data_IF_237176002839
#
_entry.id   IF_237176002839
#
_cell.length_a   1.000
_cell.length_b   1.000
_cell.length_c   1.000
_cell.angle_alpha   90.00
_cell.angle_beta   90.00
_cell.angle_gamma   90.00
#
_symmetry.space_group_name_H-M   'P 1'
#
loop_
_entity.id
_entity.type
_entity.pdbx_description
1 polymer ?
#
# COMPACT_ATOMS: atom_id res chain seq x y z
N UNK A 1 16.70 33.70 -18.15
CA UNK A 1 15.02 34.93 -17.85
C UNK A 1 15.24 34.67 -16.43
N UNK A 2 15.84 35.37 -15.69
CA UNK A 2 15.46 35.61 -14.12
C UNK A 2 14.37 35.19 -14.01
N UNK A 3 13.41 34.55 -12.94
CA UNK A 3 12.28 34.22 -12.46
C UNK A 3 12.62 34.90 -11.31
N UNK A 4 11.72 36.30 -11.40
CA UNK A 4 11.35 37.09 -10.03
C UNK A 4 11.08 35.95 -9.33
N UNK A 5 11.53 35.90 -8.24
CA UNK A 5 10.79 34.93 -7.14
C UNK A 5 9.72 36.45 -5.76
N UNK A 6 8.59 35.84 -6.30
CA UNK A 6 7.77 36.68 -5.83
C UNK A 6 8.09 36.06 -4.31
N UNK A 7 8.22 37.61 -3.45
CA UNK A 7 8.06 37.05 -1.90
C UNK A 7 6.90 36.13 -1.54
N UNK A 8 7.15 35.18 -1.05
CA UNK A 8 5.90 33.92 -0.66
C UNK A 8 5.49 35.07 0.44
N UNK A 9 4.47 35.52 0.57
CA UNK A 9 3.83 36.33 1.78
C UNK A 9 2.93 35.08 2.78
N UNK A 10 3.91 35.24 3.95
CA UNK A 10 3.06 34.07 4.75
C UNK A 10 1.63 35.18 5.35
N UNK A 11 0.49 34.77 5.34
CA UNK A 11 -0.84 35.11 6.17
C UNK A 11 -1.11 34.04 6.89
N UNK A 12 -1.61 34.41 8.03
CA UNK A 12 -2.67 33.68 9.14
C UNK A 12 -3.94 33.79 8.40
N UNK A 13 -4.73 32.31 8.62
CA UNK A 13 -5.61 31.90 7.61
C UNK A 13 -6.62 31.47 8.77
N UNK A 14 -8.28 31.74 9.11
CA UNK A 14 -8.73 30.75 9.73
C UNK A 14 -9.64 29.19 9.23
N UNK A 15 -8.76 27.94 10.14
CA UNK A 15 -8.96 27.15 9.68
C UNK A 15 -10.68 26.38 9.27
N UNK A 16 -11.25 27.04 9.86
CA UNK A 16 -12.65 27.23 9.02
C UNK A 16 -13.08 27.61 7.75
N UNK A 17 -12.05 28.28 6.89
CA UNK A 17 -11.45 28.85 5.49
C UNK A 17 -11.18 27.77 5.09
N UNK A 18 -10.41 27.12 5.56
CA UNK A 18 -9.55 26.13 4.53
C UNK A 18 -9.94 25.01 4.47
N UNK A 19 -10.72 24.57 2.98
CA UNK A 19 -10.98 22.87 2.38
C UNK A 19 -10.05 22.27 2.40
N UNK A 20 -10.16 20.78 2.58
CA UNK A 20 -9.10 19.49 2.37
C UNK A 20 -9.31 20.02 1.00
N UNK A 21 -8.12 19.11 0.46
CA UNK A 21 -7.48 18.56 -1.23
C UNK A 21 -8.74 17.36 -1.08
N UNK A 22 -9.42 17.60 -2.89
CA UNK A 22 -10.71 16.27 -2.96
C UNK A 22 -10.04 15.51 -3.58
N UNK A 23 -10.34 14.62 -3.11
CA UNK A 23 -9.66 13.12 -3.33
C UNK A 23 -8.35 13.00 -2.97
N UNK A 24 -8.17 13.55 -1.94
CA UNK A 24 -6.54 13.38 -1.55
C UNK A 24 -5.83 12.22 -1.23
N UNK A 25 -5.02 11.33 -1.69
CA UNK A 25 -4.57 9.91 -1.95
C UNK A 25 -3.86 9.66 -0.39
N UNK A 26 -3.64 10.42 0.20
CA UNK A 26 -2.45 10.67 1.49
C UNK A 26 -3.62 10.69 2.74
N UNK A 27 -3.18 9.63 3.79
CA UNK A 27 -4.11 9.51 4.66
C UNK A 27 -3.02 10.10 5.81
N UNK A 28 -4.07 11.23 6.79
CA UNK A 28 -3.87 11.63 8.10
C UNK A 28 -4.47 10.54 9.08
N UNK A 29 -2.94 9.97 9.73
CA UNK A 29 -3.54 8.56 10.53
C UNK A 29 -3.22 9.68 11.71
N UNK A 30 -3.82 9.37 13.00
CA UNK A 30 -3.68 9.41 14.29
C UNK A 30 -2.13 8.21 14.75
N UNK A 31 -1.19 8.62 14.33
CA UNK A 31 0.02 8.02 14.98
C UNK A 31 0.74 8.40 15.65
N UNK A 32 1.96 8.07 16.71
CA UNK A 32 2.70 8.41 17.20
C UNK A 32 3.58 9.59 16.83
N UNK A 33 3.66 9.57 14.89
CA UNK A 33 4.48 10.79 14.88
C UNK A 33 3.58 11.82 14.67
N UNK A 34 2.11 11.62 14.80
CA UNK A 34 0.83 12.68 15.06
C UNK A 34 0.86 13.41 16.35
N UNK A 35 0.77 12.61 17.51
CA UNK A 35 1.16 13.73 18.63
C UNK A 35 2.37 13.82 19.17
N UNK A 36 3.71 13.17 18.52
CA UNK A 36 4.44 14.64 18.44
C UNK A 36 4.45 15.73 17.56
N UNK A 37 3.75 15.77 16.62
CA UNK A 37 3.49 16.92 15.57
C UNK A 37 2.44 17.82 16.48
N UNK A 38 1.58 17.87 17.24
CA UNK A 38 0.61 18.26 18.35
C UNK A 38 1.06 18.38 19.30
N UNK A 39 2.44 18.15 19.79
CA UNK A 39 3.54 18.45 21.01
C UNK A 39 3.51 19.46 20.60
N UNK A 40 4.61 19.30 19.76
CA UNK A 40 5.69 20.38 18.83
C UNK A 40 4.69 22.28 18.41
N UNK A 41 3.28 21.75 18.05
CA UNK A 41 2.95 22.64 17.76
C UNK A 41 2.56 23.45 18.86
N UNK A 42 1.90 22.85 20.09
CA UNK A 42 1.71 23.39 21.25
C UNK A 42 2.88 24.36 21.44
N UNK A 43 3.50 23.62 21.39
CA UNK A 43 4.66 24.50 22.34
C UNK A 43 5.49 25.72 21.33
N UNK A 44 5.47 25.08 20.17
CA UNK A 44 6.17 26.01 19.27
C UNK A 44 5.64 26.77 18.28
N UNK A 45 4.34 26.71 18.06
CA UNK A 45 3.23 26.76 16.89
C UNK A 45 3.76 26.25 15.18
N UNK A 46 2.76 26.48 14.69
CA UNK A 46 3.05 26.14 13.04
C UNK A 46 4.74 26.45 12.37
N UNK A 47 5.90 25.83 12.79
CA UNK A 47 6.71 26.84 12.20
C UNK A 47 6.90 26.67 10.68
N UNK A 48 6.18 25.55 10.03
CA UNK A 48 6.13 26.04 8.48
C UNK A 48 4.69 25.90 7.90
N UNK A 49 4.77 27.01 7.32
CA UNK A 49 3.25 26.98 6.71
C UNK A 49 2.42 26.30 6.00
N UNK A 50 1.66 26.79 5.98
CA UNK A 50 0.77 25.00 4.58
C UNK A 50 1.18 26.16 3.76
N UNK A 51 0.84 25.15 2.41
CA UNK A 51 0.50 26.09 0.99
C UNK A 51 -1.06 25.56 1.07
N UNK A 52 -1.87 26.67 0.47
CA UNK A 52 -3.28 26.72 0.25
C UNK A 52 -2.92 27.24 -1.40
N UNK A 53 -3.91 27.20 -2.07
CA UNK A 53 -4.79 28.27 -3.01
C UNK A 53 -6.61 29.12 -2.48
N UNK A 54 -6.47 30.27 -3.51
CA UNK A 54 -8.05 30.60 -3.21
C UNK A 54 -8.61 30.25 -4.23
N UNK A 55 -9.99 30.24 -3.84
CA UNK A 55 -10.95 29.48 -4.51
C UNK A 55 -11.83 30.46 -5.32
N UNK A 56 -12.94 30.48 -6.20
CA UNK A 56 -13.55 31.56 -6.28
C UNK A 56 -14.69 31.89 -5.95
N UNK A 57 -14.96 31.06 -4.75
CA UNK A 57 -16.23 31.59 -3.83
C UNK A 57 -15.48 32.42 -2.25
N UNK A 58 -13.99 32.83 -2.15
CA UNK A 58 -13.17 33.26 -2.06
C UNK A 58 -12.66 32.37 -0.22
N UNK A 59 -13.04 31.02 -0.48
CA UNK A 59 -12.34 29.96 0.18
C UNK A 59 -10.75 29.52 0.09
N UNK A 60 -10.30 28.88 0.84
CA UNK A 60 -8.91 28.64 0.39
C UNK A 60 -8.93 26.84 0.56
N UNK A 61 -8.45 26.12 -0.30
CA UNK A 61 -8.35 25.20 -1.09
C UNK A 61 -6.73 24.54 -0.25
N UNK A 62 -6.60 23.77 0.43
CA UNK A 62 -5.16 23.17 0.96
C UNK A 62 -4.60 22.43 0.15
N UNK A 63 -3.34 22.68 -0.25
CA UNK A 63 -2.33 22.01 -1.37
C UNK A 63 -1.58 20.92 -0.50
N UNK A 64 -1.08 21.71 0.13
CA UNK A 64 -0.29 21.04 1.27
C UNK A 64 -0.10 21.16 2.82
N UNK A 65 -0.12 20.34 4.09
CA UNK A 65 -0.22 20.84 5.35
C UNK A 65 -0.90 20.33 5.93
N UNK A 66 -2.29 18.82 5.48
CA UNK A 66 -3.37 18.47 6.06
C UNK A 66 -2.68 17.79 7.49
N UNK A 67 -1.75 17.11 8.12
CA UNK A 67 -1.30 16.88 8.99
C UNK A 67 -1.03 17.65 10.00
N UNK A 68 -0.56 18.87 9.74
CA UNK A 68 -0.49 20.34 10.70
C UNK A 68 -1.24 21.43 11.06
N UNK A 69 -2.62 20.93 9.80
CA UNK A 69 -4.16 21.20 9.79
C UNK A 69 -5.10 20.45 10.83
N UNK A 70 -4.98 19.12 10.43
CA UNK A 70 -5.56 18.36 11.73
C UNK A 70 -4.88 18.35 13.06
N UNK A 71 -3.64 18.42 13.30
CA UNK A 71 -3.24 18.90 14.55
C UNK A 71 -3.16 20.19 15.32
N UNK A 72 -3.31 21.35 14.14
CA UNK A 72 -4.28 22.42 14.99
C UNK A 72 -5.44 22.46 15.43
N UNK A 73 -6.61 21.58 14.83
CA UNK A 73 -7.63 21.36 14.68
C UNK A 73 -7.61 20.30 16.49
N UNK A 74 -6.90 19.96 16.40
CA UNK A 74 -7.16 18.95 17.65
C UNK A 74 -6.85 19.55 18.82
N UNK A 75 -5.90 20.87 18.65
CA UNK A 75 -5.46 21.62 19.73
C UNK A 75 -6.56 22.88 19.99
N UNK A 76 -7.20 22.78 19.07
CA UNK A 76 -8.34 23.96 19.50
C UNK A 76 -7.79 24.78 18.76
N UNK A 77 -6.50 25.37 17.85
CA UNK A 77 -6.03 26.69 17.40
C UNK A 77 -7.06 26.83 15.68
N UNK A 78 -7.30 28.25 15.86
CA UNK A 78 -8.23 28.65 14.98
C UNK A 78 -7.78 29.31 13.78
N UNK A 79 -6.27 29.69 13.57
CA UNK A 79 -5.60 30.44 12.56
C UNK A 79 -4.74 29.26 12.57
N UNK A 80 -4.22 28.88 11.08
CA UNK A 80 -2.51 28.83 11.43
C UNK A 80 -1.77 29.26 10.04
N UNK A 81 -0.75 29.72 9.69
CA UNK A 81 0.28 30.27 8.38
C UNK A 81 0.21 29.19 7.51
N UNK A 82 -0.08 30.25 6.16
CA UNK A 82 -0.12 29.21 5.04
C UNK A 82 0.43 30.39 3.99
N UNK A 83 1.25 30.14 3.01
CA UNK A 83 1.15 31.13 1.99
C UNK A 83 0.18 30.64 0.52
N UNK A 84 -0.67 32.06 0.29
CA UNK A 84 -1.35 31.57 -0.64
C UNK A 84 -0.63 31.94 -1.99
N UNK A 85 -1.18 30.39 -2.68
CA UNK A 85 -0.12 30.65 -4.43
C UNK A 85 -1.51 30.29 -5.39
N UNK A 86 -1.31 31.44 -6.15
CA UNK A 86 -2.60 31.29 -7.58
C UNK A 86 -1.98 29.29 -8.41
N UNK A 87 -2.88 29.26 -8.24
CA UNK A 87 -2.72 27.80 -8.67
C UNK A 87 -4.15 27.52 -9.85
N UNK A 88 -4.20 26.31 -10.74
CA UNK A 88 -5.22 26.04 -11.36
C UNK A 88 -5.16 24.66 -10.71
N UNK A 89 -6.67 23.91 -11.07
CA UNK A 89 -6.32 22.18 -10.50
C UNK A 89 -5.21 21.60 -10.93
N UNK A 90 -4.78 21.31 -12.13
CA UNK A 90 -3.70 20.88 -12.40
C UNK A 90 -2.46 20.82 -11.78
N UNK A 91 -2.04 21.96 -11.60
CA UNK A 91 -1.13 22.95 -10.39
C UNK A 91 -0.75 22.02 -9.67
N UNK A 92 -1.58 22.56 -8.93
CA UNK A 92 -2.31 22.05 -7.55
C UNK A 92 -2.14 20.55 -7.22
N UNK A 93 -2.76 19.93 -8.02
CA UNK A 93 -2.97 18.52 -8.08
C UNK A 93 -1.01 17.82 -7.60
N UNK A 94 -0.22 18.02 -8.88
CA UNK A 94 0.92 18.06 -8.81
C UNK A 94 1.71 18.62 -7.88
N UNK A 95 1.41 19.64 -7.46
CA UNK A 95 1.88 20.40 -6.05
C UNK A 95 1.71 19.78 -4.79
N UNK A 96 0.72 19.28 -4.70
CA UNK A 96 0.37 18.42 -3.54
C UNK A 96 0.75 17.18 -3.87
N UNK A 97 1.07 16.77 -4.79
CA UNK A 97 1.92 15.06 -5.21
C UNK A 97 3.00 15.21 -4.29
N UNK A 98 3.71 15.87 -5.10
CA UNK A 98 4.95 16.16 -5.18
C UNK A 98 5.58 16.80 -3.72
N UNK A 99 4.67 17.28 -2.75
CA UNK A 99 4.52 17.97 -1.66
C UNK A 99 4.64 16.96 -0.63
N UNK A 100 4.14 15.55 -1.00
CA UNK A 100 4.13 14.62 -0.42
C UNK A 100 5.32 13.09 -0.86
N UNK A 101 5.66 13.21 -1.85
CA UNK A 101 6.69 12.39 -2.42
C UNK A 101 7.55 11.82 -1.35
N UNK A 102 7.79 12.73 -0.37
CA UNK A 102 9.02 12.67 0.27
C UNK A 102 9.00 12.03 1.42
N UNK A 103 7.94 11.75 2.07
CA UNK A 103 7.02 11.00 2.84
C UNK A 103 7.46 9.30 3.15
N UNK A 104 8.82 8.96 4.02
CA UNK A 104 9.12 8.27 4.37
C UNK A 104 8.27 6.91 3.96
N UNK A 105 6.99 6.71 4.81
CA UNK A 105 6.08 5.81 4.41
C UNK A 105 4.67 6.27 4.00
N UNK A 106 4.66 5.73 2.56
CA UNK A 106 3.65 5.85 1.79
C UNK A 106 2.85 4.36 1.49
N UNK A 107 1.56 4.18 1.53
CA UNK A 107 1.49 2.69 1.20
C UNK A 107 1.13 2.78 -0.31
N UNK A 108 1.03 1.60 -0.94
CA UNK A 108 0.85 1.19 -2.37
C UNK A 108 -0.56 1.72 -2.74
N UNK A 109 -1.89 1.73 -2.19
CA UNK A 109 -3.30 2.43 -2.50
C UNK A 109 -2.77 4.16 -2.58
N UNK A 110 -1.86 4.54 -1.56
CA UNK A 110 -1.77 6.37 -1.86
C UNK A 110 -0.61 6.47 -2.95
N UNK A 111 0.45 5.63 -3.32
CA UNK A 111 1.41 5.48 -4.36
C UNK A 111 0.27 5.95 -5.58
N UNK A 112 -0.33 4.65 -5.65
CA UNK A 112 -1.72 4.19 -7.00
C UNK A 112 -2.02 5.56 -7.06
N UNK A 113 -3.27 5.96 -6.33
CA UNK A 113 -3.77 7.16 -6.91
C UNK A 113 -2.95 8.24 -6.95
N UNK A 114 -1.66 9.22 -6.02
CA UNK A 114 -0.86 9.84 -5.95
C UNK A 114 -0.43 10.01 -7.44
N UNK A 115 0.32 8.91 -7.85
CA UNK A 115 0.58 8.96 -9.60
C UNK A 115 -0.21 8.96 -10.73
N UNK A 116 -1.88 8.47 -10.39
CA UNK A 116 -2.67 8.91 -10.96
C UNK A 116 -3.48 10.15 -10.98
N UNK A 117 -3.45 10.69 -10.35
CA UNK A 117 -3.64 12.00 -10.13
C UNK A 117 -2.26 13.21 -10.48
N UNK A 118 -1.23 12.72 -10.36
CA UNK A 118 0.31 13.15 -11.19
C UNK A 118 -0.07 13.25 -12.57
N UNK A 119 -0.29 11.97 -13.06
CA UNK A 119 -0.63 11.41 -14.48
C UNK A 119 -1.40 12.22 -15.19
N UNK A 120 -2.76 12.31 -14.97
CA UNK A 120 -3.89 13.04 -15.35
C UNK A 120 -3.73 14.10 -15.14
N UNK A 121 -3.35 14.83 -14.36
CA UNK A 121 -2.83 16.22 -14.11
C UNK A 121 -1.74 16.84 -15.45
N UNK A 122 -0.87 16.27 -15.53
CA UNK A 122 0.49 16.51 -16.63
C UNK A 122 -0.10 15.93 -17.65
N UNK A 123 -1.12 15.37 -18.07
CA UNK A 123 -1.73 14.77 -19.08
C UNK A 123 -2.79 16.03 -19.76
N UNK A 124 -3.51 17.08 -18.94
CA UNK A 124 -3.96 17.91 -19.07
C UNK A 124 -3.49 19.02 -19.56
N UNK A 125 -2.36 19.60 -18.88
CA UNK A 125 -1.30 20.33 -19.10
C UNK A 125 -0.90 20.59 -20.14
N UNK A 126 -0.43 18.80 -20.62
CA UNK A 126 -0.05 19.06 -21.55
C UNK A 126 -1.11 19.45 -23.22
N UNK A 127 -1.82 18.97 -22.82
CA UNK A 127 -2.83 19.21 -24.01
C UNK A 127 -3.40 20.64 -23.59
N UNK A 128 -3.54 21.35 -22.86
CA UNK A 128 -3.68 23.14 -22.72
C UNK A 128 -2.07 23.66 -23.18
N UNK A 129 -1.26 23.21 -23.69
CA UNK A 129 0.38 23.29 -23.78
C UNK A 129 0.84 24.27 -22.89
N UNK A 130 0.98 24.03 -21.22
CA UNK A 130 1.32 24.98 -20.25
C UNK A 130 2.55 24.19 -19.82
N UNK A 131 2.71 22.59 -20.47
CA UNK A 131 3.94 21.68 -20.19
C UNK A 131 4.81 21.61 -21.44
N UNK A 132 6.03 21.61 -21.52
CA UNK A 132 6.24 20.70 -22.96
C UNK A 132 5.71 19.21 -23.16
N UNK A 133 5.44 18.73 -24.45
CA UNK A 133 5.37 17.82 -24.68
C UNK A 133 6.54 16.53 -25.05
N UNK A 134 7.49 16.86 -24.39
CA UNK A 134 8.51 15.71 -24.15
C UNK A 134 8.09 14.12 -23.47
N UNK A 135 8.43 13.04 -24.20
CA UNK A 135 8.05 11.95 -23.45
C UNK A 135 6.93 11.72 -23.46
N UNK A 136 6.40 10.63 -22.98
CA UNK A 136 5.36 9.97 -22.23
C UNK A 136 5.50 10.33 -20.86
N UNK A 137 4.17 10.77 -20.30
CA UNK A 137 3.59 11.52 -19.39
C UNK A 137 4.17 10.29 -18.12
N UNK A 138 3.77 9.34 -18.25
CA UNK A 138 4.63 8.05 -17.02
C UNK A 138 6.09 8.41 -17.17
N UNK A 139 6.60 8.60 -17.94
CA UNK A 139 8.24 8.45 -17.78
C UNK A 139 9.05 9.47 -17.31
N UNK A 140 8.01 10.71 -17.48
CA UNK A 140 7.77 11.79 -16.88
C UNK A 140 7.65 11.83 -14.69
N UNK A 141 6.67 10.93 -14.54
CA UNK A 141 6.30 10.92 -13.78
C UNK A 141 7.40 9.88 -12.72
N UNK A 142 8.14 9.02 -13.71
CA UNK A 142 9.07 7.79 -13.45
C UNK A 142 10.66 8.20 -12.86
N UNK A 143 10.48 9.63 -13.62
CA UNK A 143 12.16 10.66 -13.38
C UNK A 143 12.46 11.11 -11.89
N UNK A 144 10.97 11.69 -11.86
CA UNK A 144 11.36 12.68 -11.15
C UNK A 144 11.09 11.94 -9.58
N UNK A 145 10.38 10.68 -9.68
CA UNK A 145 10.10 10.02 -8.52
C UNK A 145 11.53 8.76 -8.15
N UNK A 146 12.39 9.10 -9.25
CA UNK A 146 13.44 7.41 -8.99
C UNK A 146 12.70 6.33 -9.56
N UNK A 147 11.55 6.56 -10.45
CA UNK A 147 11.09 5.13 -10.04
C UNK A 147 11.14 4.82 -11.99
N UNK A 148 11.00 3.58 -12.85
CA UNK A 148 10.96 3.10 -13.94
C UNK A 148 9.80 3.81 -14.38
N UNK A 149 9.45 3.78 -15.45
CA UNK A 149 8.01 4.29 -16.34
C UNK A 149 7.34 2.93 -16.17
N UNK A 150 7.53 1.35 -16.04
CA UNK A 150 6.97 0.67 -16.04
C UNK A 150 6.11 -0.31 -14.41
N UNK A 151 7.58 0.58 -13.28
CA UNK A 151 6.77 0.74 -12.30
C UNK A 151 5.66 1.86 -11.43
N UNK A 152 5.86 2.99 -12.04
CA UNK A 152 4.42 4.14 -12.66
C UNK A 152 3.61 3.19 -12.96
N UNK A 153 3.45 2.58 -14.29
CA UNK A 153 2.49 1.99 -14.69
C UNK A 153 1.43 0.76 -13.84
N UNK A 154 2.16 0.53 -12.87
CA UNK A 154 1.77 -0.68 -12.25
C UNK A 154 0.85 0.27 -11.49
N UNK A 155 1.71 0.76 -10.87
CA UNK A 155 0.61 1.88 -9.62
C UNK A 155 -0.03 2.11 -9.82
N UNK A 156 -0.46 2.72 -10.99
CA UNK A 156 -1.88 3.68 -11.71
C UNK A 156 -2.65 2.56 -12.34
N UNK A 157 -2.02 1.32 -12.62
CA UNK A 157 -3.10 0.62 -12.94
C UNK A 157 -3.63 -0.17 -11.70
N UNK A 158 -3.01 -0.41 -10.61
CA UNK A 158 -3.72 -0.76 -9.32
C UNK A 158 -4.99 -0.07 -9.15
N UNK A 159 -5.10 1.37 -9.26
CA UNK A 159 -6.10 1.62 -8.97
C UNK A 159 -7.76 1.58 -9.67
N UNK A 160 -7.34 0.49 -10.29
CA UNK A 160 -8.79 -0.35 -10.94
C UNK A 160 -8.87 -1.84 -9.89
N UNK A 161 -8.76 -1.53 -8.83
CA UNK A 161 -8.47 -2.60 -7.81
C UNK A 161 -9.96 -2.20 -7.16
N UNK A 162 -10.75 -3.46 -6.58
CA UNK A 162 -11.62 -3.51 -5.61
C UNK A 162 -11.02 -2.54 -4.36
N UNK A 163 -11.81 -1.86 -3.44
CA UNK A 163 -11.39 -1.18 -2.32
C UNK A 163 -10.32 -2.37 -1.29
N UNK A 164 -10.90 -3.92 -1.17
CA UNK A 164 -10.51 -4.56 -0.20
C UNK A 164 -9.06 -5.69 -0.73
N UNK A 165 -8.81 -5.57 -1.96
CA UNK A 165 -8.19 -6.24 -2.78
C UNK A 165 -6.93 -5.00 -2.55
N UNK A 166 -7.03 -3.48 -2.59
CA UNK A 166 -5.97 -2.46 -2.11
C UNK A 166 -5.61 -2.75 -0.91
N UNK A 167 -6.74 -3.00 -0.03
CA UNK A 167 -6.01 -3.05 1.41
C UNK A 167 -5.30 -4.24 2.03
N UNK A 168 -5.63 -5.74 1.31
CA UNK A 168 -4.65 -6.66 1.06
C UNK A 168 -2.97 -6.19 0.71
N UNK A 169 -3.19 -5.30 -0.43
CA UNK A 169 -1.50 -4.59 -0.62
C UNK A 169 -1.11 -3.82 0.23
N UNK A 170 -1.83 -2.99 0.51
CA UNK A 170 -1.56 -2.23 2.06
C UNK A 170 -1.12 -3.13 3.25
N UNK A 171 -2.07 -4.01 3.44
CA UNK A 171 -1.55 -4.82 4.91
C UNK A 171 -0.18 -5.85 4.15
N UNK A 172 0.62 -5.49 2.91
CA UNK A 172 1.27 -6.55 2.38
C UNK A 172 0.85 -8.23 2.41
N UNK A 173 0.42 -8.42 2.70
CA UNK A 173 -1.16 -9.76 2.07
C UNK A 173 -0.75 -10.14 0.84
N UNK A 174 -1.16 -9.34 -0.17
CA UNK A 174 -1.28 -9.11 -1.58
C UNK A 174 0.02 -8.29 -2.48
N UNK A 175 1.54 -9.60 -2.87
CA UNK A 175 2.10 -8.65 -3.62
C UNK A 175 1.76 -7.94 -4.86
N UNK A 176 2.21 -6.41 -4.74
CA UNK A 176 2.46 -5.55 -5.56
C UNK A 176 2.00 -6.07 -7.58
N UNK A 177 3.05 -6.98 -7.52
CA UNK A 177 2.97 -7.88 -8.46
C UNK A 177 1.86 -8.40 -9.24
N UNK A 178 1.20 -9.12 -7.73
CA UNK A 178 0.03 -10.26 -8.34
C UNK A 178 -1.00 -9.05 -8.47
N UNK A 179 -1.43 -8.05 -7.73
CA UNK A 179 -2.35 -7.04 -7.35
C UNK A 179 -2.22 -6.24 -8.94
N UNK A 180 -1.30 -6.16 -9.68
CA UNK A 180 -1.56 -5.74 -10.70
C UNK A 180 -2.08 -6.60 -11.51
N UNK A 181 -1.79 -7.82 -12.17
CA UNK A 181 -2.47 -8.90 -12.75
C UNK A 181 -3.97 -8.77 -12.62
N UNK A 182 -4.26 -8.89 -11.40
CA UNK A 182 -5.92 -9.17 -10.83
C UNK A 182 -6.56 -7.53 -11.51
N UNK A 183 -5.45 -6.34 -11.46
CA UNK A 183 -6.33 -5.25 -12.03
C UNK A 183 -6.71 -5.11 -13.31
N UNK A 184 -5.94 -6.17 -14.30
CA UNK A 184 -6.93 -6.57 -15.63
C UNK A 184 -8.25 -7.01 -15.73
N UNK A 185 -8.81 -7.68 -14.38
CA UNK A 185 -9.89 -8.32 -14.64
C UNK A 185 -11.29 -7.48 -14.25
N UNK A 186 -12.39 -7.86 -15.15
CA UNK A 186 -13.26 -6.94 -14.72
C UNK A 186 -14.03 -6.55 -13.26
N UNK A 187 -15.21 -6.16 -12.55
CA UNK A 187 -14.96 -5.78 -11.34
C UNK A 187 -15.76 -6.97 -10.73
N UNK A 188 -16.60 -7.86 -11.54
CA UNK A 188 -17.28 -9.23 -11.17
C UNK A 188 -16.46 -10.15 -11.17
N UNK A 189 -15.26 -10.28 -12.09
CA UNK A 189 -14.31 -11.54 -11.73
C UNK A 189 -13.26 -10.99 -10.69
N UNK A 190 -12.89 -9.84 -10.05
CA UNK A 190 -11.90 -9.59 -8.80
C UNK A 190 -13.19 -10.23 -7.53
N UNK A 191 -14.52 -9.47 -8.08
CA UNK A 191 -14.96 -10.30 -6.88
C UNK A 191 -15.10 -11.48 -6.76
N UNK A 192 -15.51 -12.43 -7.65
CA UNK A 192 -14.81 -14.09 -7.52
C UNK A 192 -13.63 -14.33 -6.62
N UNK A 193 -12.65 -13.83 -7.34
CA UNK A 193 -11.40 -14.13 -6.96
C UNK A 193 -10.97 -13.07 -5.55
N UNK A 194 -11.70 -12.43 -4.71
CA UNK A 194 -11.83 -11.94 -3.83
C UNK A 194 -12.64 -13.01 -2.32
N UNK A 195 -13.70 -13.51 -2.85
CA UNK A 195 -14.67 -14.53 -2.23
C UNK A 195 -13.83 -15.56 -2.14
N UNK A 196 -13.03 -16.61 -2.94
CA UNK A 196 -11.98 -17.61 -2.98
C UNK A 196 -10.74 -16.64 -2.06
N UNK A 197 -10.53 -16.41 -1.92
CA UNK A 197 -9.56 -15.70 -1.50
C UNK A 197 -10.30 -15.97 0.09
N UNK A 198 -11.09 -15.19 0.90
CA UNK A 198 -11.22 -15.05 1.71
C UNK A 198 -11.93 -16.44 2.24
N UNK A 199 -12.72 -17.23 1.64
CA UNK A 199 -13.48 -18.25 1.74
C UNK A 199 -11.94 -19.59 2.20
N UNK A 200 -11.13 -19.54 1.63
CA UNK A 200 -10.18 -20.87 1.47
C UNK A 200 -9.33 -20.05 2.24
N UNK A 201 -8.56 -18.89 3.03
CA UNK A 201 -7.48 -18.62 3.59
C UNK A 201 -6.21 -18.33 2.56
N UNK A 202 -6.62 -17.92 1.08
CA UNK A 202 -5.96 -18.66 -0.11
C UNK A 202 -5.19 -16.80 -0.53
N UNK A 203 -3.64 -16.49 -0.63
CA UNK A 203 -3.50 -15.25 -1.63
C UNK A 203 -3.18 -15.75 -2.81
N UNK A 204 -3.38 -15.24 -4.19
CA UNK A 204 -2.47 -15.71 -5.23
C UNK A 204 -1.52 -15.09 -5.11
N UNK A 205 -0.29 -16.31 -5.91
CA UNK A 205 1.26 -15.92 -6.31
C UNK A 205 1.17 -15.25 -7.36
N UNK A 206 2.07 -15.03 -8.21
CA UNK A 206 2.37 -14.12 -9.07
C UNK A 206 2.13 -14.84 -10.40
N UNK A 207 2.31 -16.13 -10.23
CA UNK A 207 2.15 -16.89 -11.43
C UNK A 207 0.70 -17.03 -11.27
N UNK A 208 -0.28 -17.77 -10.74
CA UNK A 208 -1.05 -17.55 -10.10
C UNK A 208 -2.26 -16.66 -10.66
N UNK A 209 -1.68 -15.29 -10.63
CA UNK A 209 -2.14 -13.85 -10.91
C UNK A 209 -1.96 -13.91 -12.46
N UNK A 210 -1.12 -14.07 -12.85
CA UNK A 210 -0.93 -14.53 -14.50
C UNK A 210 -1.64 -14.71 -15.07
N UNK A 211 -1.97 -16.16 -14.51
CA UNK A 211 -3.05 -17.42 -15.23
C UNK A 211 -4.38 -16.68 -14.97
N UNK A 212 -4.52 -15.85 -13.58
CA UNK A 212 -6.26 -15.45 -13.91
C UNK A 212 -6.34 -14.46 -14.96
N UNK A 213 -5.01 -13.63 -15.24
CA UNK A 213 -5.48 -12.63 -16.34
C UNK A 213 -5.31 -13.00 -17.18
N UNK A 214 -4.58 -14.11 -17.68
CA UNK A 214 -4.82 -14.97 -19.09
C UNK A 214 -6.36 -15.94 -19.28
N UNK A 215 -7.00 -16.33 -18.17
CA UNK A 215 -8.45 -16.71 -18.60
C UNK A 215 -8.80 -15.67 -18.26
N UNK A 216 -9.00 -14.53 -17.79
CA UNK A 216 -9.67 -13.32 -17.93
C UNK A 216 -9.55 -12.98 -20.01
N UNK A 217 -8.50 -12.99 -20.20
CA UNK A 217 -8.21 -12.15 -21.60
C UNK A 217 -8.98 -13.76 -22.67
N UNK A 218 -8.86 -14.98 -22.24
CA UNK A 218 -9.15 -15.99 -23.01
C UNK A 218 -10.78 -16.06 -22.09
N UNK A 219 -11.51 -15.41 -21.91
CA UNK A 219 -12.67 -15.99 -21.25
C UNK A 219 -13.42 -16.64 -20.79
N UNK A 220 -12.43 -17.24 -19.95
CA UNK A 220 -12.40 -18.58 -19.52
C UNK A 220 -12.31 -18.83 -18.16
N UNK A 221 -12.58 -17.49 -17.03
CA UNK A 221 -12.53 -16.76 -15.96
C UNK A 221 -13.74 -17.54 -15.40
N UNK A 222 -14.24 -18.72 -14.58
CA UNK A 222 -15.33 -18.92 -14.09
C UNK A 222 -14.57 -19.22 -12.53
N UNK A 223 -16.06 -19.23 -11.48
CA UNK A 223 -15.33 -19.12 -10.02
C UNK A 223 -14.94 -20.47 -10.21
N UNK A 224 -15.33 -21.91 -10.36
CA UNK A 224 -14.69 -23.46 -10.40
C UNK A 224 -12.92 -23.25 -10.86
N UNK A 225 -13.20 -22.65 -11.72
CA UNK A 225 -11.70 -22.55 -12.67
C UNK A 225 -10.71 -21.77 -11.18
N UNK A 226 -11.43 -20.44 -10.51
CA UNK A 226 -10.52 -19.65 -9.95
C UNK A 226 -10.30 -20.38 -8.53
N UNK A 227 -11.45 -21.29 -8.13
CA UNK A 227 -11.44 -22.03 -7.03
C UNK A 227 -10.43 -23.10 -7.05
N UNK A 228 -10.37 -23.58 -8.10
CA UNK A 228 -9.08 -25.09 -8.40
C UNK A 228 -7.59 -24.46 -8.79
N UNK A 229 -7.28 -23.22 -9.33
CA UNK A 229 -5.74 -22.56 -9.44
C UNK A 229 -5.71 -21.93 -8.27
N UNK A 230 -5.92 -21.53 -7.31
CA UNK A 230 -6.04 -20.99 -5.83
C UNK A 230 -5.80 -21.90 -4.76
N UNK A 231 -6.85 -23.11 -4.97
CA UNK A 231 -6.32 -23.89 -4.14
C UNK A 231 -5.43 -25.13 -4.33
N UNK A 232 -4.94 -25.71 -6.08
CA UNK A 232 -4.21 -26.46 -6.55
C UNK A 232 -2.46 -26.51 -6.09
N UNK A 233 -2.46 -25.04 -5.79
CA UNK A 233 -1.21 -24.70 -4.80
C UNK A 233 -0.79 -25.40 -3.34
N UNK A 234 -2.02 -24.77 -2.55
CA UNK A 234 -1.72 -25.65 -1.42
C UNK A 234 -1.10 -27.20 -1.49
N UNK A 235 -0.95 -27.73 -2.44
CA UNK A 235 -0.40 -29.24 -2.64
C UNK A 235 0.93 -29.18 -2.97
N UNK A 236 1.60 -27.78 -2.66
CA UNK A 236 2.90 -27.50 -3.17
C UNK A 236 3.36 -26.86 -1.44
N UNK A 237 3.87 -28.16 -0.69
CA UNK A 237 4.20 -27.74 0.74
C UNK A 237 5.03 -26.31 0.64
N UNK A 238 4.77 -25.70 1.58
CA UNK A 238 5.98 -25.24 2.28
C UNK A 238 6.70 -25.97 2.88
N UNK A 239 7.81 -25.85 1.96
CA UNK A 239 9.29 -26.55 2.72
C UNK A 239 10.06 -26.32 3.89
N UNK A 240 9.28 -26.77 4.61
CA UNK A 240 9.87 -26.22 6.00
C UNK A 240 10.99 -26.59 5.65
N UNK A 241 12.56 -25.98 5.90
CA UNK A 241 13.24 -25.93 5.82
C UNK A 241 13.89 -26.00 7.66
N UNK A 242 14.24 -27.46 8.11
CA UNK A 242 14.59 -27.22 9.81
C UNK A 242 15.95 -27.66 9.43
N UNK A 243 16.77 -26.46 10.12
CA UNK A 243 18.32 -26.38 9.86
C UNK A 243 18.90 -27.61 10.60
N UNK A 244 19.69 -28.55 9.89
CA UNK A 244 19.90 -29.80 9.28
C UNK A 244 20.53 -29.50 10.95
N UNK A 245 21.77 -28.82 11.95
CA UNK A 245 22.03 -28.56 13.20
C UNK A 245 20.88 -28.96 14.47
N UNK A 246 19.71 -28.78 13.62
CA UNK A 246 18.68 -29.02 14.62
C UNK A 246 18.00 -30.42 14.58
N UNK A 247 18.25 -31.00 13.20
CA UNK A 247 18.03 -32.50 13.28
C UNK A 247 18.66 -32.93 13.69
N UNK A 248 20.49 -32.61 13.79
CA UNK A 248 21.32 -33.75 14.27
C UNK A 248 21.08 -33.56 15.72
N UNK A 249 20.60 -32.86 16.52
CA UNK A 249 20.13 -33.03 18.03
C UNK A 249 19.64 -34.09 18.43
N UNK A 250 18.34 -34.96 17.29
CA UNK A 250 17.22 -35.70 17.37
C UNK A 250 17.48 -37.13 16.94
N UNK A 251 18.21 -36.81 15.83
CA UNK A 251 18.68 -37.82 15.20
C UNK A 251 19.82 -38.66 14.92
N UNK A 252 20.19 -39.87 15.04
CA UNK A 252 21.59 -40.26 14.76
C UNK A 252 22.54 -40.20 13.47
N UNK A 253 23.76 -40.35 13.31
CA UNK A 253 24.49 -40.53 12.10
C UNK A 253 23.53 -41.41 10.85
N UNK A 254 22.86 -42.51 11.94
CA UNK A 254 22.72 -43.79 10.95
C UNK A 254 20.85 -43.55 10.39
N UNK A 255 20.57 -42.70 10.71
CA UNK A 255 18.96 -42.67 9.74
C UNK A 255 18.77 -41.75 8.98
N UNK A 256 18.10 -42.44 7.97
CA UNK A 256 17.87 -41.82 6.81
C UNK A 256 17.25 -40.65 6.52
N UNK A 257 17.39 -39.69 5.44
CA UNK A 257 16.17 -38.71 5.55
C UNK A 257 14.96 -39.33 5.38
N UNK A 258 14.26 -40.79 4.66
CA UNK A 258 12.59 -40.98 5.15
C UNK A 258 12.51 -41.39 6.25
N UNK A 259 13.86 -42.20 7.20
CA UNK A 259 13.52 -42.15 8.62
C UNK A 259 12.84 -40.83 9.52
N UNK A 260 13.69 -40.22 9.02
CA UNK A 260 13.22 -38.80 9.97
C UNK A 260 11.91 -38.14 9.46
N UNK A 261 11.96 -37.93 8.35
CA UNK A 261 10.97 -37.73 7.69
C UNK A 261 9.31 -38.44 8.47
N UNK A 262 9.43 -39.41 8.33
CA UNK A 262 8.35 -40.64 9.23
C UNK A 262 7.98 -39.82 10.66
N UNK A 263 9.70 -40.00 11.05
CA UNK A 263 9.16 -39.44 12.80
C UNK A 263 8.35 -37.95 13.05
N UNK A 264 9.18 -37.56 11.58
CA UNK A 264 8.40 -35.86 12.10
C UNK A 264 7.05 -35.76 11.73
N UNK A 265 6.48 -36.82 10.76
CA UNK A 265 5.44 -36.50 10.30
C UNK A 265 4.01 -37.48 11.78
N UNK A 266 4.86 -38.74 12.40
CA UNK A 266 4.25 -39.13 13.01
C UNK A 266 3.97 -38.00 13.99
N UNK A 267 5.41 -37.01 14.81
CA UNK A 267 5.03 -36.33 15.88
C UNK A 267 3.59 -35.61 15.39
N UNK A 268 3.74 -35.22 14.00
CA UNK A 268 3.02 -33.94 13.48
C UNK A 268 1.76 -34.59 13.50
N UNK A 269 1.35 -35.46 13.55
CA UNK A 269 -0.14 -36.73 13.40
C UNK A 269 -0.96 -36.58 14.79
N UNK A 270 0.27 -36.75 16.20
CA UNK A 270 0.06 -36.46 17.05
C UNK A 270 -0.38 -35.24 17.44
N UNK A 271 0.46 -34.04 17.18
CA UNK A 271 0.32 -32.52 17.33
C UNK A 271 -0.99 -32.30 17.47
N UNK A 272 -1.70 -32.74 16.01
CA UNK A 272 -2.62 -32.07 15.43
C UNK A 272 -4.60 -32.38 16.07
N UNK A 273 -4.06 -34.40 16.47
CA UNK A 273 -4.62 -34.32 18.11
C UNK A 273 -4.76 -33.51 19.11
N UNK A 274 -3.91 -33.00 19.19
CA UNK A 274 -3.34 -32.20 20.72
C UNK A 274 -3.93 -30.42 20.29
N UNK A 275 -4.19 -30.21 18.64
CA UNK A 275 -4.37 -28.86 18.10
C UNK A 275 -5.96 -28.70 19.11
N UNK A 276 -6.55 -29.65 19.19
CA UNK A 276 -7.72 -29.40 19.62
C UNK A 276 -8.02 -28.80 21.17
N UNK A 277 -7.05 -28.54 21.89
CA UNK A 277 -6.90 -28.53 23.20
C UNK A 277 -6.13 -27.29 23.13
N UNK A 278 -5.79 -26.35 22.40
CA UNK A 278 -4.95 -25.19 21.89
C UNK A 278 -5.29 -24.52 21.50
N UNK A 279 -5.74 -23.29 21.83
CA UNK A 279 -6.27 -21.99 21.59
C UNK A 279 -5.84 -21.42 20.21
N UNK A 280 -6.52 -20.76 18.92
CA UNK A 280 -6.60 -20.88 17.71
C UNK A 280 -5.48 -19.48 17.16
N UNK A 281 -4.27 -18.90 17.96
CA UNK A 281 -3.28 -18.34 17.57
C UNK A 281 -1.86 -18.47 17.75
N UNK A 282 -1.01 -19.65 17.10
CA UNK A 282 0.16 -19.93 17.47
C UNK A 282 0.96 -19.79 16.67
N UNK A 283 1.78 -19.03 16.09
CA UNK A 283 2.54 -18.87 15.49
C UNK A 283 3.35 -19.58 15.09
N UNK A 284 4.26 -20.00 13.67
CA UNK A 284 4.92 -20.61 13.24
C UNK A 284 6.42 -21.11 14.24
N UNK A 285 6.99 -19.78 14.44
CA UNK A 285 8.24 -19.40 15.14
C UNK A 285 7.81 -20.54 16.57
N UNK A 286 6.64 -20.43 17.15
CA UNK A 286 6.29 -21.11 18.71
C UNK A 286 5.64 -22.48 18.63
N UNK A 287 5.23 -22.73 17.06
CA UNK A 287 5.09 -23.95 16.25
C UNK A 287 6.03 -24.81 16.60
N UNK A 288 7.34 -24.31 16.20
CA UNK A 288 8.63 -25.04 16.66
C UNK A 288 9.60 -24.88 17.32
N UNK A 289 9.47 -24.31 18.18
CA UNK A 289 9.40 -24.51 19.73
C UNK A 289 9.00 -25.56 20.33
N UNK A 290 7.67 -25.60 19.99
CA UNK A 290 6.94 -26.21 20.43
C UNK A 290 7.04 -27.95 20.01
N UNK A 291 7.23 -27.78 19.13
CA UNK A 291 7.30 -29.28 18.49
C UNK A 291 8.91 -29.85 18.74
N UNK A 292 10.01 -29.04 18.87
CA UNK A 292 11.78 -28.90 19.26
C UNK A 292 11.09 -29.66 21.42
N UNK A 293 9.97 -29.03 22.34
CA UNK A 293 9.96 -29.39 23.32
C UNK A 293 9.27 -30.96 23.43
N UNK A 294 8.70 -31.58 22.02
CA UNK A 294 7.98 -32.65 22.59
C UNK A 294 8.83 -33.58 22.01
N UNK A 295 9.90 -33.45 20.86
CA UNK A 295 10.86 -34.24 21.03
C UNK A 295 11.94 -34.45 21.73
N UNK A 296 11.83 -33.86 22.92
CA UNK A 296 12.83 -33.95 24.35
C UNK A 296 12.30 -34.51 25.55
N UNK A 297 10.96 -34.91 25.37
CA UNK A 297 10.55 -35.61 26.55
C UNK A 297 10.12 -37.14 25.44
#
# INVERSE_FOLDING_TARGET
MSTKQEKETIVAIRIDQIQPFPNHPFQVNEDEAMEQLKESIAENGVLMPAIVRQMSDGSFQMVSGHRRMAACKALGIEKMPAIVRDMDDDLATVTMVDANSQREQILPSEKAYAYKMRHDALKHMRAAGTVPANGRTTEQVGKENSKSFMTITRYIRMTRLLPDLLKLVDSKKLKETAAERISYLSESEQQIVLSIMQSELCVPNKAQAKRLKQMHDDRELTEDAVRTLLTDSKGKAEKLSIPTETLERFFTEDETPAQMTETIVATMEQWEKLKAYFQKDVSPARMTEMIVKMLEN
#
